data_IF_484487457848
#
_entry.id   IF_484487457848
#
_cell.length_a   1.000
_cell.length_b   1.000
_cell.length_c   1.000
_cell.angle_alpha   90.00
_cell.angle_beta   90.00
_cell.angle_gamma   90.00
#
_symmetry.space_group_name_H-M   'P 1'
#
loop_
_entity.id
_entity.type
_entity.pdbx_description
1 polymer ?
#
# COMPACT_ATOMS: atom_id res chain seq x y z
N UNK A 1 -18.43 -10.33 -4.25
CA UNK A 1 -17.39 -9.56 -3.29
C UNK A 1 -16.28 -9.05 -3.39
N UNK A 2 -16.20 -7.54 -2.95
CA UNK A 2 -15.47 -6.42 -3.17
C UNK A 2 -13.76 -6.70 -2.95
N UNK A 3 -13.01 -6.89 -3.59
CA UNK A 3 -11.51 -7.22 -3.35
C UNK A 3 -11.01 -6.15 -2.14
N UNK A 4 -10.55 -6.10 -1.60
CA UNK A 4 -9.55 -4.99 -0.77
C UNK A 4 -8.06 -4.22 -1.45
N UNK A 5 -8.00 -3.17 -1.57
CA UNK A 5 -6.45 -2.65 -2.12
C UNK A 5 -6.31 -1.57 -0.86
N UNK A 6 -5.04 -1.57 0.03
CA UNK A 6 -4.47 -0.86 0.75
C UNK A 6 -2.90 0.23 -0.52
N UNK A 7 -3.40 1.02 -0.26
CA UNK A 7 -2.17 1.94 -0.93
C UNK A 7 -1.37 2.38 0.25
N UNK A 8 -0.01 2.40 0.42
CA UNK A 8 0.83 2.81 1.02
C UNK A 8 1.29 4.26 0.27
N UNK A 9 1.69 4.72 0.32
CA UNK A 9 2.07 6.14 0.32
C UNK A 9 3.28 6.74 0.99
N UNK A 10 4.13 6.98 0.70
CA UNK A 10 5.38 7.92 0.68
C UNK A 10 5.58 9.10 0.43
N UNK A 11 4.31 10.47 1.33
CA UNK A 11 4.41 11.52 0.62
C UNK A 11 5.96 12.01 0.02
N UNK A 12 7.01 11.66 0.91
CA UNK A 12 8.28 12.40 0.61
C UNK A 12 8.91 11.60 -0.72
N UNK A 13 8.51 10.70 -1.24
CA UNK A 13 8.94 9.65 -2.70
C UNK A 13 8.63 10.88 -3.73
N UNK A 14 9.09 11.25 -4.68
CA UNK A 14 8.87 12.26 -5.90
C UNK A 14 8.41 13.63 -5.20
N UNK A 15 9.14 14.36 -4.19
CA UNK A 15 8.20 15.19 -3.71
C UNK A 15 8.16 16.26 -4.79
N UNK A 16 8.96 16.72 -6.07
CA UNK A 16 8.35 17.65 -6.77
C UNK A 16 7.32 16.87 -7.19
N UNK A 17 6.74 16.08 -7.26
CA UNK A 17 5.96 15.88 -8.64
C UNK A 17 4.52 16.43 -7.65
N UNK A 18 3.42 16.44 -9.32
CA UNK A 18 2.49 15.97 -9.39
C UNK A 18 1.18 14.83 -8.05
N UNK A 19 0.39 14.98 -7.63
CA UNK A 19 -0.52 13.93 -7.12
C UNK A 19 -1.22 12.49 -8.57
N UNK A 20 -1.26 13.87 -9.16
CA UNK A 20 -2.04 13.12 -10.55
C UNK A 20 -1.43 11.16 -10.91
N UNK A 21 -0.21 11.19 -11.09
CA UNK A 21 -0.33 9.85 -10.87
C UNK A 21 -0.47 8.80 -10.27
N UNK A 22 -0.52 8.95 -8.60
CA UNK A 22 -1.40 8.31 -7.72
C UNK A 22 -2.83 8.41 -7.94
N UNK A 23 -3.43 9.36 -8.10
CA UNK A 23 -4.91 9.47 -8.80
C UNK A 23 -5.57 8.74 -9.62
N UNK A 24 -5.02 8.95 -10.37
CA UNK A 24 -4.96 7.91 -11.88
C UNK A 24 -4.53 6.37 -11.13
N UNK A 25 -3.55 6.24 -10.29
CA UNK A 25 -3.67 4.48 -10.55
C UNK A 25 -4.65 4.46 -9.73
N UNK A 26 -5.45 5.09 -8.20
CA UNK A 26 -6.67 4.63 -7.34
C UNK A 26 -7.44 4.23 -8.42
N UNK A 27 -7.79 5.52 -9.45
CA UNK A 27 -9.13 5.34 -10.08
C UNK A 27 -9.04 3.66 -11.17
N UNK A 28 -7.71 3.42 -11.57
CA UNK A 28 -7.83 2.20 -12.14
C UNK A 28 -8.33 1.03 -11.23
N UNK A 29 -7.66 0.96 -10.00
CA UNK A 29 -7.92 0.02 -9.33
C UNK A 29 -9.22 0.05 -8.70
N UNK A 30 -10.02 1.08 -8.59
CA UNK A 30 -11.43 1.41 -8.55
C UNK A 30 -12.37 0.90 -9.41
N UNK A 31 -12.08 1.34 -10.56
CA UNK A 31 -12.75 0.95 -11.17
C UNK A 31 -12.16 -0.98 -11.76
N UNK A 32 -11.30 -1.34 -11.50
CA UNK A 32 -11.34 -2.78 -11.09
C UNK A 32 -11.91 -3.84 -10.36
N UNK A 33 -12.88 -2.87 -9.40
CA UNK A 33 -13.52 -3.10 -8.46
C UNK A 33 -12.72 -3.64 -7.08
N UNK A 34 -11.31 -2.76 -6.81
CA UNK A 34 -11.06 -2.94 -5.66
C UNK A 34 -11.87 -1.55 -4.61
N UNK A 35 -11.87 -1.85 -3.58
CA UNK A 35 -12.05 -1.20 -2.34
C UNK A 35 -10.55 -0.62 -2.49
N UNK A 36 -10.60 0.54 -2.33
CA UNK A 36 -8.96 1.16 -2.07
C UNK A 36 -8.81 2.00 -1.10
N UNK A 37 -7.97 1.74 -0.19
CA UNK A 37 -7.54 2.39 1.14
C UNK A 37 -6.41 3.03 0.99
N UNK A 38 -6.18 4.51 1.23
CA UNK A 38 -4.95 4.99 0.88
C UNK A 38 -4.96 5.39 2.37
N UNK A 39 -3.06 5.46 2.76
CA UNK A 39 -2.65 5.61 3.98
C UNK A 39 -0.92 6.44 3.45
N UNK A 40 -0.75 7.36 3.95
CA UNK A 40 0.53 7.97 3.88
C UNK A 40 1.27 7.65 4.91
N UNK A 41 2.56 7.49 4.64
CA UNK A 41 3.53 6.99 5.61
C UNK A 41 4.15 8.50 6.41
N UNK A 42 4.41 8.27 7.80
CA UNK A 42 4.77 9.92 8.35
C UNK A 42 6.27 9.57 8.42
N UNK A 43 6.95 8.74 8.59
CA UNK A 43 8.17 8.72 9.05
C UNK A 43 8.25 7.26 8.57
N UNK A 44 9.67 6.81 8.82
CA UNK A 44 10.46 5.31 8.96
C UNK A 44 9.93 4.24 9.76
N UNK A 45 9.59 3.51 9.57
CA UNK A 45 8.77 2.04 10.02
C UNK A 45 7.32 2.22 9.99
N UNK A 46 6.70 3.06 9.66
CA UNK A 46 5.35 3.44 9.14
C UNK A 46 4.63 2.30 8.25
N UNK A 47 5.28 2.22 7.04
CA UNK A 47 4.86 1.25 5.96
C UNK A 47 4.51 -0.14 6.90
N UNK A 48 5.97 -0.51 7.33
CA UNK A 48 5.67 -2.33 8.34
C UNK A 48 4.49 -1.83 9.22
N UNK A 49 4.52 -0.97 10.28
CA UNK A 49 3.19 -1.07 10.63
C UNK A 49 1.65 -1.04 9.93
N UNK A 50 2.05 -0.16 9.02
CA UNK A 50 0.30 0.20 8.27
C UNK A 50 0.31 -1.09 7.35
N UNK A 51 1.28 -2.08 7.02
CA UNK A 51 1.05 -3.61 6.40
C UNK A 51 0.68 -4.16 7.52
N UNK A 52 1.19 -4.71 8.51
CA UNK A 52 1.05 -5.92 9.58
C UNK A 52 -0.18 -5.50 9.93
N UNK A 53 -0.73 -4.22 10.45
CA UNK A 53 -1.88 -4.23 10.65
C UNK A 53 -3.52 -3.83 10.47
N UNK A 54 -3.19 -3.57 8.73
CA UNK A 54 -4.13 -3.45 7.89
C UNK A 54 -4.33 -4.25 6.73
N UNK A 55 -2.93 -5.38 6.38
CA UNK A 55 -2.52 -6.14 4.66
C UNK A 55 -3.45 -7.21 5.21
N UNK A 56 -3.78 -7.78 6.48
CA UNK A 56 -3.99 -9.20 6.11
C UNK A 56 -5.59 -9.02 6.25
N UNK A 57 -6.78 -7.88 6.07
CA UNK A 57 -7.62 -7.92 5.47
C UNK A 57 -7.97 -7.62 4.00
N UNK A 58 -6.90 -7.22 3.73
CA UNK A 58 -6.37 -6.78 2.00
C UNK A 58 -6.38 -7.76 0.90
N UNK A 59 -6.12 -7.84 0.09
CA UNK A 59 -6.39 -8.87 -0.83
C UNK A 59 -4.68 -8.15 -1.76
N UNK A 60 -4.79 -6.89 -1.76
CA UNK A 60 -3.43 -6.59 -2.19
C UNK A 60 -2.74 -4.96 -1.61
N UNK A 61 -1.76 -5.17 -1.82
CA UNK A 61 -1.03 -3.84 -1.19
C UNK A 61 0.23 -3.26 -1.96
N UNK A 62 -0.40 -1.98 -2.14
CA UNK A 62 0.18 -1.31 -3.53
C UNK A 62 1.67 -0.62 -2.77
N UNK A 63 2.47 -0.18 -3.22
CA UNK A 63 3.05 0.53 -2.43
C UNK A 63 3.84 2.28 -3.88
N UNK A 64 3.54 2.99 -3.11
CA UNK A 64 3.88 4.53 -3.52
C UNK A 64 4.83 5.14 -3.38
N UNK A 65 5.90 4.76 -3.46
CA UNK A 65 7.21 5.44 -3.07
C UNK A 65 8.29 4.48 -3.56
N UNK A 66 9.81 4.98 -2.71
CA UNK A 66 10.85 4.42 -3.44
C UNK A 66 11.10 2.82 -2.93
N UNK A 67 12.74 2.33 -3.08
CA UNK A 67 11.99 0.99 -2.33
C UNK A 67 12.67 0.63 -1.19
N UNK A 68 12.69 1.67 -0.09
CA UNK A 68 12.77 1.80 1.18
C UNK A 68 10.89 1.50 1.84
N UNK A 69 10.26 2.30 1.40
CA UNK A 69 8.86 1.96 1.54
C UNK A 69 8.16 0.37 0.92
N UNK A 70 8.74 0.09 -0.12
CA UNK A 70 8.58 -1.41 -0.38
C UNK A 70 9.26 -2.40 0.66
N UNK A 71 10.33 -2.07 0.37
CA UNK A 71 10.77 -2.63 1.84
C UNK A 71 10.33 -3.08 3.19
N UNK A 72 9.88 -2.15 3.71
CA UNK A 72 9.15 -1.93 4.95
C UNK A 72 7.47 -2.77 4.89
N UNK A 73 7.34 -2.49 3.79
CA UNK A 73 5.80 -2.64 3.46
C UNK A 73 6.13 -4.69 3.31
N UNK A 74 6.84 -4.88 2.63
CA UNK A 74 7.07 -6.42 2.95
C UNK A 74 7.61 -6.90 3.79
N UNK A 75 8.02 -6.16 4.90
CA UNK A 75 8.69 -6.73 6.63
C UNK A 75 7.42 -6.59 7.02
N UNK A 76 6.42 -5.71 6.95
CA UNK A 76 4.99 -5.74 7.48
C UNK A 76 4.01 -7.17 7.19
N UNK A 77 4.14 -7.23 6.07
CA UNK A 77 3.95 -8.42 5.33
C UNK A 77 3.79 -9.85 5.75
N UNK A 78 5.41 -10.05 5.80
CA UNK A 78 6.23 -10.69 6.48
C UNK A 78 5.35 -11.43 8.20
N UNK A 79 4.97 -10.51 8.58
CA UNK A 79 4.47 -10.82 10.08
C UNK A 79 2.92 -10.92 9.81
N UNK A 80 2.60 -11.22 9.24
CA UNK A 80 1.19 -11.97 8.68
C UNK A 80 0.84 -12.99 8.96
N UNK A 81 0.44 -13.96 9.40
CA UNK A 81 0.32 -15.67 8.97
C UNK A 81 0.31 -15.57 7.53
N UNK A 82 0.89 -16.57 6.88
CA UNK A 82 1.14 -16.81 5.63
C UNK A 82 0.09 -16.82 5.25
N UNK A 83 -1.15 -17.51 5.36
CA UNK A 83 -2.35 -17.74 5.07
C UNK A 83 -3.30 -16.52 4.46
N UNK A 84 -2.86 -15.56 5.37
CA UNK A 84 -3.37 -14.16 5.24
C UNK A 84 -2.72 -13.10 4.93
N UNK A 85 -1.79 -13.38 3.59
CA UNK A 85 -0.60 -12.53 3.49
C UNK A 85 -1.14 -11.97 2.17
N UNK A 86 -1.60 -10.54 2.02
CA UNK A 86 -1.58 -10.01 0.60
C UNK A 86 -1.04 -10.36 -0.61
N UNK A 87 -1.36 -10.02 -1.84
CA UNK A 87 -0.21 -9.65 -2.53
C UNK A 87 0.22 -8.26 -2.24
N UNK A 88 1.57 -8.01 -2.77
CA UNK A 88 2.38 -6.91 -2.58
C UNK A 88 2.64 -6.46 -4.47
N UNK A 89 2.19 -5.16 -4.42
CA UNK A 89 2.96 -4.93 -5.75
C UNK A 89 3.68 -3.07 -5.87
#
# INVERSE_FOLDING_TARGET
MDKKLLFIVNPRAGKTKSSAPLFEAVSIYSEAGYLVSVRQTRGRGDATVLAETLGADCDLIVCHGGDGTLNETINGVMRIPKEKRPMVS
#
